data_IF_054904839193
#
_entry.id   IF_054904839193
#
_cell.length_a   1.000
_cell.length_b   1.000
_cell.length_c   1.000
_cell.angle_alpha   90.00
_cell.angle_beta   90.00
_cell.angle_gamma   90.00
#
_symmetry.space_group_name_H-M   'P 1'
#
loop_
_entity.id
_entity.type
_entity.pdbx_description
1 polymer ?
#
# COMPACT_ATOMS: atom_id res chain seq x y z
N UNK A 1 -30.50 0.10 -20.84
CA UNK A 1 -29.70 -0.13 -19.94
C UNK A 1 -28.74 -1.05 -20.65
N UNK A 2 -28.85 -1.50 -22.26
CA UNK A 2 -27.71 -2.44 -22.53
C UNK A 2 -26.59 -2.35 -22.99
N UNK A 3 -26.94 -1.12 -24.20
CA UNK A 3 -25.94 -0.42 -25.00
C UNK A 3 -24.68 0.39 -23.87
N UNK A 4 -25.05 0.19 -22.57
CA UNK A 4 -23.69 0.63 -22.16
C UNK A 4 -22.92 0.12 -22.19
N UNK A 5 -23.14 -1.18 -21.16
CA UNK A 5 -21.94 -2.27 -21.36
C UNK A 5 -21.69 -3.15 -22.44
N UNK A 6 -22.18 -3.17 -23.33
CA UNK A 6 -21.53 -3.44 -24.58
C UNK A 6 -20.46 -2.48 -25.02
N UNK A 7 -20.45 -0.70 -24.86
CA UNK A 7 -19.69 -0.08 -25.14
C UNK A 7 -18.48 -0.37 -24.29
N UNK A 8 -18.19 0.04 -23.01
CA UNK A 8 -16.99 -0.34 -22.01
C UNK A 8 -16.69 -1.69 -22.14
N UNK A 9 -17.65 -2.76 -22.57
CA UNK A 9 -16.30 -3.96 -23.09
C UNK A 9 -15.65 -4.10 -24.75
N UNK A 10 -16.18 -3.41 -25.53
CA UNK A 10 -15.54 -3.27 -26.64
C UNK A 10 -14.52 -2.16 -26.58
N UNK A 11 -14.62 -1.16 -25.34
CA UNK A 11 -13.07 -0.46 -25.36
C UNK A 11 -11.83 -1.15 -24.68
N UNK A 12 -12.56 -1.94 -23.52
CA UNK A 12 -11.29 -2.06 -22.76
C UNK A 12 -10.89 -4.03 -23.90
N UNK A 13 -11.64 -4.29 -24.97
CA UNK A 13 -10.86 -5.55 -25.45
C UNK A 13 -10.37 -4.56 -26.75
N UNK A 14 -10.56 -3.22 -26.76
CA UNK A 14 -9.39 -2.78 -28.10
C UNK A 14 -8.21 -1.81 -27.42
N UNK A 15 -8.00 -1.56 -25.82
CA UNK A 15 -7.41 -1.28 -25.03
C UNK A 15 -6.30 -2.77 -24.76
N UNK A 16 -6.83 -3.50 -24.65
CA UNK A 16 -5.70 -4.86 -24.51
C UNK A 16 -5.24 -5.37 -25.86
N UNK A 17 -6.29 -5.25 -26.74
CA UNK A 17 -5.33 -5.61 -28.52
C UNK A 17 -4.82 -4.30 -28.38
N UNK A 18 -4.64 -3.58 -28.51
CA UNK A 18 -3.20 -2.29 -28.57
C UNK A 18 -2.46 -2.66 -27.56
N UNK A 19 -2.01 -2.77 -26.45
CA UNK A 19 -0.82 -3.52 -25.86
C UNK A 19 -0.51 -4.38 -26.24
N UNK A 20 -1.32 -5.63 -26.70
CA UNK A 20 -0.78 -6.80 -27.33
C UNK A 20 -0.04 -6.29 -28.76
N UNK A 21 -0.19 -5.48 -29.58
CA UNK A 21 0.24 -5.11 -30.54
C UNK A 21 1.49 -3.88 -30.36
N UNK A 22 1.24 -3.62 -29.38
CA UNK A 22 2.69 -2.69 -28.57
C UNK A 22 3.73 -3.75 -28.12
N UNK A 23 3.47 -4.59 -27.81
CA UNK A 23 4.41 -6.33 -27.70
C UNK A 23 4.87 -6.89 -28.54
N UNK A 24 3.78 -6.85 -29.79
CA UNK A 24 4.69 -7.73 -31.00
C UNK A 24 5.31 -7.01 -31.77
N UNK A 25 5.48 -5.49 -31.52
CA UNK A 25 6.58 -4.27 -32.86
C UNK A 25 7.75 -4.50 -31.84
N UNK A 26 8.33 -5.25 -31.13
CA UNK A 26 9.79 -5.35 -30.83
C UNK A 26 10.65 -5.79 -31.74
N UNK A 27 11.14 -4.96 -32.43
CA UNK A 27 12.22 -5.57 -33.65
C UNK A 27 13.67 -5.55 -32.40
N UNK A 28 14.46 -7.06 -33.13
CA UNK A 28 15.32 -6.88 -31.77
C UNK A 28 16.40 -6.07 -32.56
N UNK A 29 16.56 -5.12 -31.07
CA UNK A 29 17.68 -4.09 -31.43
C UNK A 29 19.09 -4.78 -31.28
N UNK A 30 19.37 -5.00 -32.64
CA UNK A 30 20.72 -5.36 -32.92
C UNK A 30 21.94 -4.27 -31.36
N UNK A 31 21.71 -4.57 -30.59
CA UNK A 31 22.80 -4.40 -29.97
C UNK A 31 23.79 -4.21 -30.90
N UNK A 32 24.45 -2.79 -30.98
CA UNK A 32 25.76 -2.24 -32.02
C UNK A 32 26.97 -2.66 -31.04
N UNK A 33 27.52 -3.28 -31.97
CA UNK A 33 29.12 -4.29 -31.20
C UNK A 33 29.65 -3.12 -31.42
N UNK A 34 30.31 -2.43 -30.42
CA UNK A 34 31.64 -1.42 -30.48
C UNK A 34 32.70 -2.53 -29.94
N UNK A 35 33.40 -2.58 -31.23
CA UNK A 35 34.33 -3.18 -31.24
C UNK A 35 35.71 -2.62 -30.50
N UNK A 36 35.31 -3.19 -29.52
CA UNK A 36 36.83 -3.08 -28.96
C UNK A 36 37.83 -3.37 -29.21
N UNK A 37 38.85 -2.44 -29.31
CA UNK A 37 40.18 -2.36 -29.61
C UNK A 37 41.38 -2.30 -28.69
N UNK A 38 41.95 -3.51 -28.14
CA UNK A 38 42.89 -3.42 -27.47
C UNK A 38 43.02 -4.82 -26.90
N UNK A 39 43.66 -4.88 -25.13
CA UNK A 39 43.51 -6.22 -24.76
C UNK A 39 42.32 -6.76 -24.21
N UNK A 40 41.27 -6.06 -24.54
CA UNK A 40 39.72 -6.39 -24.32
C UNK A 40 38.99 -6.79 -25.54
N UNK A 41 39.55 -6.99 -26.65
CA UNK A 41 39.12 -7.59 -27.97
C UNK A 41 38.82 -8.72 -27.87
N UNK A 42 37.46 -8.87 -28.10
CA UNK A 42 36.87 -10.38 -28.28
C UNK A 42 36.52 -10.80 -26.73
N UNK A 43 36.64 -9.95 -25.77
CA UNK A 43 35.93 -10.20 -24.44
C UNK A 43 34.62 -9.90 -24.39
N UNK A 44 33.34 -10.85 -24.39
CA UNK A 44 31.88 -9.95 -24.32
C UNK A 44 31.86 -8.79 -23.67
N UNK A 45 31.06 -7.73 -23.81
CA UNK A 45 30.94 -6.18 -23.14
C UNK A 45 29.93 -6.43 -21.62
N UNK A 46 29.17 -7.58 -21.38
CA UNK A 46 28.11 -8.45 -21.33
C UNK A 46 28.87 -9.69 -20.54
N UNK A 47 28.89 -9.31 -19.40
CA UNK A 47 29.27 -11.28 -18.42
C UNK A 47 27.52 -11.24 -18.65
N UNK A 48 27.37 -12.41 -18.72
CA UNK A 48 26.24 -13.40 -18.53
C UNK A 48 25.81 -12.93 -17.72
N UNK A 49 24.12 -12.51 -16.86
CA UNK A 49 23.83 -12.05 -15.74
C UNK A 49 23.52 -13.60 -15.41
N UNK A 50 24.02 -13.69 -13.89
CA UNK A 50 24.08 -14.60 -12.82
C UNK A 50 22.81 -14.82 -11.96
N UNK A 51 21.59 -15.62 -12.69
CA UNK A 51 20.60 -15.52 -12.25
C UNK A 51 20.25 -16.21 -10.54
N UNK A 52 19.70 -15.88 -9.46
CA UNK A 52 20.39 -16.68 -8.67
C UNK A 52 19.15 -17.19 -7.10
N UNK A 53 18.08 -16.53 -7.66
CA UNK A 53 16.54 -17.16 -6.97
C UNK A 53 15.94 -18.24 -6.79
N UNK A 54 15.88 -18.95 -7.93
CA UNK A 54 15.38 -20.21 -8.13
C UNK A 54 16.17 -21.33 -7.15
N UNK A 55 14.54 -21.49 -6.60
CA UNK A 55 14.61 -22.70 -5.45
C UNK A 55 15.07 -22.12 -4.42
N UNK A 56 14.90 -20.70 -3.91
CA UNK A 56 15.59 -20.06 -3.07
C UNK A 56 14.63 -19.52 -1.93
N UNK A 57 14.51 -19.82 -0.57
CA UNK A 57 13.29 -18.72 -0.08
C UNK A 57 13.58 -17.08 0.32
N UNK A 58 13.11 -16.30 0.21
CA UNK A 58 13.30 -14.90 0.58
C UNK A 58 12.88 -14.65 1.41
N UNK A 59 13.26 -14.13 2.37
CA UNK A 59 12.92 -13.31 3.86
C UNK A 59 13.33 -12.18 3.88
N UNK A 60 12.07 -11.11 4.07
CA UNK A 60 12.68 -9.97 3.91
C UNK A 60 11.84 -9.31 5.37
N UNK A 61 12.44 -9.18 6.29
CA UNK A 61 11.79 -7.87 7.75
C UNK A 61 11.76 -6.23 6.40
N UNK A 62 10.89 -5.60 6.72
CA UNK A 62 9.98 -4.30 6.10
C UNK A 62 9.78 -4.17 7.21
N UNK A 63 10.05 -2.20 6.68
CA UNK A 63 9.27 -1.26 7.34
C UNK A 63 8.37 -0.24 6.35
N UNK A 64 7.56 -0.22 6.34
CA UNK A 64 6.30 0.25 5.40
C UNK A 64 5.61 1.66 5.98
N UNK A 65 5.49 2.76 5.22
CA UNK A 65 4.71 3.82 5.48
C UNK A 65 3.40 3.94 4.58
N UNK A 66 2.54 4.41 5.01
CA UNK A 66 1.24 4.45 4.28
C UNK A 66 1.46 6.26 3.79
N UNK A 67 1.27 6.28 2.47
CA UNK A 67 1.20 7.60 1.96
C UNK A 67 0.04 8.03 1.59
N UNK A 68 -0.38 9.55 1.52
CA UNK A 68 -1.31 10.02 1.15
C UNK A 68 -2.59 10.07 2.21
N UNK A 69 -1.95 9.69 3.58
CA UNK A 69 -3.26 9.49 4.66
C UNK A 69 -3.65 10.79 4.96
N UNK A 70 -4.48 11.45 4.65
CA UNK A 70 -5.17 13.17 5.27
C UNK A 70 -4.63 13.22 6.77
N UNK A 71 -5.37 12.60 7.48
CA UNK A 71 -5.32 12.73 9.31
C UNK A 71 -3.87 12.00 10.13
N UNK A 72 -3.52 10.65 9.43
CA UNK A 72 -2.44 9.84 10.16
C UNK A 72 -2.20 9.03 9.34
N UNK A 73 -0.54 9.50 9.64
CA UNK A 73 0.58 7.92 8.85
C UNK A 73 0.65 6.62 9.45
N UNK A 74 0.42 5.81 9.40
CA UNK A 74 0.91 4.57 9.76
C UNK A 74 1.98 4.46 8.98
N UNK A 75 3.07 3.44 10.67
CA UNK A 75 3.87 3.22 10.24
C UNK A 75 3.97 1.59 10.32
N UNK A 76 4.46 0.18 9.26
CA UNK A 76 3.51 -0.77 9.43
C UNK A 76 5.08 -1.64 9.63
N UNK A 77 5.65 -2.34 10.53
CA UNK A 77 6.55 -3.09 10.79
C UNK A 77 6.20 -4.47 10.69
N UNK A 78 6.70 -5.38 9.85
CA UNK A 78 6.46 -6.66 9.08
C UNK A 78 7.49 -7.26 8.47
N UNK A 79 7.14 -8.40 7.40
CA UNK A 79 8.07 -8.17 6.56
C UNK A 79 7.62 -9.09 5.41
N UNK A 80 8.44 -10.03 4.66
CA UNK A 80 7.93 -10.79 3.16
C UNK A 80 8.46 -12.14 3.03
N UNK A 81 7.79 -12.98 3.23
CA UNK A 81 7.99 -14.55 2.86
C UNK A 81 7.78 -14.82 1.37
N UNK A 82 9.11 -15.40 0.48
CA UNK A 82 8.67 -15.67 -0.68
C UNK A 82 9.18 -17.21 -0.98
N UNK A 83 9.20 -17.86 -1.71
CA UNK A 83 9.47 -19.10 -1.92
C UNK A 83 9.48 -18.46 -3.87
N UNK A 84 11.34 -18.57 -4.28
CA UNK A 84 11.48 -18.78 -5.70
C UNK A 84 10.93 -19.94 -6.57
N UNK A 85 10.12 -20.23 -7.56
CA UNK A 85 10.08 -21.49 -8.08
C UNK A 85 11.12 -21.57 -9.25
N UNK A 86 11.36 -20.21 -10.20
CA UNK A 86 11.88 -20.02 -11.22
C UNK A 86 12.58 -18.80 -10.59
N UNK A 87 13.24 -18.29 -11.61
CA UNK A 87 13.95 -16.81 -11.54
C UNK A 87 13.13 -15.52 -11.30
N UNK A 88 12.20 -15.76 -12.39
CA UNK A 88 11.49 -14.95 -13.04
C UNK A 88 9.91 -14.84 -11.90
N UNK A 89 9.66 -15.82 -11.48
CA UNK A 89 8.21 -16.59 -10.68
C UNK A 89 8.35 -16.75 -9.13
N UNK A 90 7.58 -16.05 -7.77
CA UNK A 90 7.91 -16.30 -6.59
C UNK A 90 6.19 -16.34 -6.21
N UNK A 91 6.32 -17.00 -5.22
CA UNK A 91 4.52 -17.32 -4.10
C UNK A 91 5.12 -16.80 -3.08
N UNK A 92 4.47 -16.17 -2.26
CA UNK A 92 4.74 -15.58 -0.46
C UNK A 92 3.75 -14.74 -0.19
N UNK A 93 4.04 -14.55 0.87
CA UNK A 93 3.16 -13.57 1.78
C UNK A 93 3.97 -12.24 2.11
N UNK A 94 3.32 -10.80 2.02
CA UNK A 94 3.93 -9.77 2.82
C UNK A 94 2.49 -9.64 4.31
N UNK A 95 2.96 -9.42 5.60
CA UNK A 95 2.53 -9.41 6.76
C UNK A 95 3.26 -7.88 7.00
N UNK A 96 2.21 -7.35 7.82
CA UNK A 96 2.67 -5.93 8.96
C UNK A 96 2.03 -5.40 9.53
N UNK A 97 2.06 -5.25 11.28
CA UNK A 97 1.10 -4.86 11.91
C UNK A 97 1.52 -3.44 11.86
N UNK A 98 0.89 -2.68 12.25
CA UNK A 98 0.54 -0.82 12.18
C UNK A 98 0.26 -0.01 13.61
N UNK A 99 -0.56 -1.38 14.35
CA UNK A 99 -0.72 -0.63 15.65
C UNK A 99 -0.13 -0.11 16.82
N UNK A 100 1.40 0.19 16.36
CA UNK A 100 2.16 0.78 17.51
C UNK A 100 2.65 1.76 16.97
N UNK A 101 2.62 2.42 15.97
CA UNK A 101 3.28 3.92 15.52
C UNK A 101 2.51 4.51 14.49
N UNK A 102 1.33 5.69 14.61
CA UNK A 102 0.64 6.58 14.07
C UNK A 102 1.48 7.79 14.77
N UNK A 103 1.36 8.15 13.18
CA UNK A 103 2.50 9.64 13.38
C UNK A 103 0.83 10.61 12.73
N UNK A 104 0.40 11.40 13.34
CA UNK A 104 -0.65 12.32 13.21
C UNK A 104 -0.32 13.53 11.94
N UNK A 105 -1.11 13.98 11.21
CA UNK A 105 -0.86 15.23 10.17
C UNK A 105 -1.00 16.35 10.76
N UNK A 106 -0.19 17.84 10.84
CA UNK A 106 -0.97 18.97 11.10
C UNK A 106 -2.19 19.49 10.16
N UNK A 107 -2.62 18.68 9.62
CA UNK A 107 -4.21 18.43 9.18
C UNK A 107 -5.17 18.13 10.72
N UNK A 108 -4.37 17.33 11.36
CA UNK A 108 -5.18 17.03 12.74
C UNK A 108 -4.96 17.55 13.94
N UNK A 109 -4.02 18.35 13.53
CA UNK A 109 -3.45 18.98 15.05
C UNK A 109 -4.39 20.46 14.94
N UNK A 110 -4.53 20.91 13.92
CA UNK A 110 -5.23 21.84 13.76
C UNK A 110 -6.82 21.68 13.71
N UNK A 111 -7.78 20.99 13.14
CA UNK A 111 -8.81 19.90 13.35
C UNK A 111 -9.11 20.18 14.80
N UNK A 112 -8.10 19.58 15.68
CA UNK A 112 -7.83 19.32 17.37
C UNK A 112 -8.26 20.61 17.58
N UNK A 113 -7.17 21.88 17.25
CA UNK A 113 -6.96 23.30 18.22
C UNK A 113 -8.51 23.87 17.70
N UNK A 114 -8.83 23.95 16.38
CA UNK A 114 -10.00 24.41 16.28
C UNK A 114 -11.47 24.09 17.13
N UNK A 115 -11.49 22.68 16.98
CA UNK A 115 -12.39 21.70 18.27
C UNK A 115 -12.44 22.36 19.37
N UNK A 116 -11.06 22.29 19.84
CA UNK A 116 -10.97 23.09 21.45
C UNK A 116 -11.36 24.30 21.87
N UNK A 117 -11.20 24.99 20.46
CA UNK A 117 -11.13 26.75 20.73
C UNK A 117 -12.76 27.07 20.79
N UNK A 118 -13.31 26.18 20.26
CA UNK A 118 -15.16 26.10 19.71
C UNK A 118 -15.78 25.37 21.27
N UNK A 119 -15.09 24.45 21.86
CA UNK A 119 -15.88 24.30 23.22
C UNK A 119 -15.40 24.71 24.40
N UNK A 120 -14.35 25.47 23.89
CA UNK A 120 -14.16 26.63 25.26
C UNK A 120 -14.98 28.13 24.99
N UNK A 121 -15.20 28.53 23.80
CA UNK A 121 -16.20 29.42 23.39
C UNK A 121 -17.56 28.69 24.51
N UNK A 122 -18.46 27.81 23.74
CA UNK A 122 -19.47 27.36 24.48
C UNK A 122 -19.55 26.40 25.25
N UNK A 123 -19.00 26.69 26.57
CA UNK A 123 -18.70 25.26 27.67
C UNK A 123 -20.18 25.04 28.61
N UNK A 124 -21.53 25.61 27.59
CA UNK A 124 -22.40 25.26 28.40
C UNK A 124 -23.26 24.48 27.36
N UNK A 125 -22.80 24.51 25.70
CA UNK A 125 -23.60 23.48 24.87
C UNK A 125 -23.69 21.84 25.34
N UNK A 126 -24.44 21.58 24.91
CA UNK A 126 -24.68 19.47 25.54
C UNK A 126 -24.04 19.33 24.66
N UNK A 127 -23.23 18.06 24.87
CA UNK A 127 -22.39 16.99 24.00
C UNK A 127 -23.19 16.70 22.76
N UNK A 128 -24.63 16.47 23.04
CA UNK A 128 -25.26 16.50 21.59
C UNK A 128 -25.22 17.85 20.25
N UNK A 129 -25.16 18.90 20.98
CA UNK A 129 -25.11 20.15 20.52
C UNK A 129 -23.92 20.26 19.97
N UNK A 130 -22.75 19.47 20.56
CA UNK A 130 -21.17 19.87 20.14
C UNK A 130 -20.84 18.71 19.00
N UNK A 131 -21.96 17.86 19.03
CA UNK A 131 -21.17 17.08 17.88
C UNK A 131 -22.32 16.92 17.08
N UNK A 132 -23.05 17.73 16.67
CA UNK A 132 -23.87 18.26 15.56
C UNK A 132 -23.39 19.58 15.23
N UNK A 133 -23.00 20.82 15.94
CA UNK A 133 -22.58 22.06 15.29
C UNK A 133 -20.79 21.35 14.57
N UNK A 134 -20.11 20.60 15.20
CA UNK A 134 -18.62 20.43 15.45
C UNK A 134 -18.40 19.45 14.21
N UNK A 135 -19.17 18.83 13.49
CA UNK A 135 -19.41 17.97 12.40
C UNK A 135 -19.05 16.18 13.19
N UNK A 136 -19.84 16.45 14.43
CA UNK A 136 -19.84 14.99 14.66
C UNK A 136 -18.14 14.50 15.40
N UNK A 137 -17.65 15.93 15.80
CA UNK A 137 -16.31 15.50 16.41
C UNK A 137 -16.59 15.11 17.35
N UNK A 138 -15.56 14.02 17.92
CA UNK A 138 -15.63 13.99 19.96
C UNK A 138 -14.97 14.96 20.30
N UNK A 139 -14.35 14.81 21.65
CA UNK A 139 -13.45 15.41 23.07
C UNK A 139 -12.36 15.70 22.34
N UNK A 140 -11.67 14.45 21.42
CA UNK A 140 -10.37 13.78 21.00
C UNK A 140 -10.38 13.60 19.97
N UNK A 141 -10.35 14.45 18.68
CA UNK A 141 -10.21 14.52 17.35
C UNK A 141 -9.29 13.32 17.03
N UNK A 142 -8.34 13.22 17.66
CA UNK A 142 -7.06 12.44 17.02
C UNK A 142 -7.93 10.74 17.67
N UNK A 143 -8.46 10.49 18.33
CA UNK A 143 -8.71 8.93 18.98
C UNK A 143 -10.46 8.68 18.14
N UNK A 144 -10.50 8.97 17.40
CA UNK A 144 -11.94 8.68 16.36
C UNK A 144 -10.97 8.56 14.83
N UNK A 145 -9.75 8.65 15.00
CA UNK A 145 -9.22 8.24 13.57
C UNK A 145 -9.50 6.92 13.07
N UNK A 146 -9.64 6.70 12.25
CA UNK A 146 -9.43 5.37 11.49
C UNK A 146 -8.15 4.94 11.73
N UNK A 147 -7.58 3.69 11.43
CA UNK A 147 -6.29 3.15 11.27
C UNK A 147 -5.98 1.72 10.67
N UNK A 148 -5.28 1.36 10.40
CA UNK A 148 -4.89 0.24 9.95
C UNK A 148 -3.88 -0.61 10.97
N UNK A 149 -4.41 -1.68 11.44
CA UNK A 149 -3.92 -2.38 12.63
C UNK A 149 -2.44 -3.36 12.21
N UNK A 150 -3.46 -3.91 11.15
CA UNK A 150 -2.18 -5.36 10.72
C UNK A 150 -3.11 -5.30 9.66
N UNK A 151 -2.13 -6.12 8.21
CA UNK A 151 -2.07 -6.07 7.07
C UNK A 151 -1.19 -7.96 7.42
N UNK A 152 -2.27 -8.59 6.32
CA UNK A 152 -1.49 -9.84 5.46
C UNK A 152 -2.00 -10.42 3.92
N UNK A 153 -0.78 -10.20 3.29
CA UNK A 153 -1.53 -10.54 1.93
C UNK A 153 -0.29 -11.46 0.76
N UNK A 154 -1.33 -12.52 0.54
CA UNK A 154 -0.77 -13.54 -0.01
C UNK A 154 -0.55 -13.46 -1.60
N UNK A 155 0.58 -13.42 -1.78
CA UNK A 155 1.05 -12.42 -3.08
C UNK A 155 1.80 -13.05 -4.49
N UNK A 156 1.51 -13.38 -5.50
CA UNK A 156 2.60 -13.47 -6.78
C UNK A 156 3.39 -12.14 -6.68
N UNK A 157 4.69 -13.21 -7.05
CA UNK A 157 5.71 -11.59 -7.85
C UNK A 157 6.50 -12.33 -9.28
N UNK A 158 6.54 -11.55 -10.01
CA UNK A 158 7.26 -11.79 -11.44
C UNK A 158 8.39 -10.57 -11.38
N UNK A 159 9.16 -11.26 -11.77
CA UNK A 159 10.26 -10.60 -12.49
C UNK A 159 10.91 -10.57 -13.28
N UNK A 160 10.33 -9.47 -14.68
CA UNK A 160 10.54 -9.16 -15.94
C UNK A 160 11.61 -8.68 -16.24
N UNK A 161 12.13 -7.40 -14.97
CA UNK A 161 13.28 -7.30 -16.02
C UNK A 161 14.31 -7.57 -14.73
N UNK A 162 15.83 -7.95 -15.22
CA UNK A 162 16.83 -7.66 -14.47
C UNK A 162 17.91 -6.75 -15.29
N UNK A 163 19.07 -6.43 -14.38
CA UNK A 163 19.74 -5.51 -14.99
C UNK A 163 21.09 -4.99 -14.02
N UNK A 164 22.12 -4.71 -14.66
CA UNK A 164 22.82 -4.21 -14.12
C UNK A 164 22.81 -2.65 -13.68
N UNK A 165 22.85 -1.87 -12.78
CA UNK A 165 22.84 -0.38 -12.69
C UNK A 165 23.82 0.04 -12.21
N UNK A 166 24.44 0.87 -13.07
CA UNK A 166 25.79 1.58 -12.86
C UNK A 166 26.02 3.06 -11.92
N UNK A 167 25.77 3.08 -10.85
CA UNK A 167 26.03 4.24 -10.02
C UNK A 167 27.19 5.17 -10.48
N UNK A 168 27.19 6.34 -10.60
CA UNK A 168 28.15 7.26 -11.10
C UNK A 168 29.74 6.78 -11.57
N UNK A 169 29.05 5.75 -12.96
CA UNK A 169 30.24 4.99 -13.10
C UNK A 169 30.80 4.15 -12.54
N UNK A 170 30.88 4.10 -10.81
CA UNK A 170 32.06 3.75 -10.19
C UNK A 170 31.41 2.10 -9.28
N UNK A 171 30.11 2.53 -9.17
CA UNK A 171 29.32 1.26 -8.41
C UNK A 171 28.51 0.39 -9.45
N UNK A 172 28.81 -0.73 -9.54
CA UNK A 172 27.86 -1.51 -9.93
C UNK A 172 26.95 -2.62 -9.40
N UNK A 173 25.53 -2.29 -9.27
CA UNK A 173 24.58 -3.29 -8.61
C UNK A 173 23.69 -3.93 -9.35
N UNK A 174 23.59 -5.25 -9.00
CA UNK A 174 22.81 -6.10 -9.91
C UNK A 174 21.15 -5.74 -8.96
N UNK A 175 20.56 -5.44 -10.05
CA UNK A 175 19.04 -4.80 -9.73
C UNK A 175 17.87 -6.19 -10.68
N UNK A 176 16.93 -6.16 -9.86
CA UNK A 176 15.50 -6.70 -10.20
C UNK A 176 14.59 -5.70 -9.95
N UNK A 177 13.77 -5.37 -11.06
CA UNK A 177 12.77 -5.01 -11.12
C UNK A 177 10.92 -5.93 -11.04
N UNK A 178 10.35 -5.99 -10.17
CA UNK A 178 9.92 -7.08 -9.86
C UNK A 178 8.19 -6.31 -9.65
N UNK A 179 6.66 -7.16 -10.04
CA UNK A 179 5.59 -6.88 -10.27
C UNK A 179 5.05 -7.68 -9.26
N UNK A 180 4.02 -7.31 -8.53
CA UNK A 180 3.29 -8.57 -7.27
C UNK A 180 1.78 -8.11 -7.49
N UNK A 181 0.96 -8.94 -7.04
CA UNK A 181 -0.09 -8.67 -7.01
C UNK A 181 -1.05 -10.01 -6.13
N UNK A 182 -2.09 -9.52 -5.51
CA UNK A 182 -2.88 -10.65 -4.93
C UNK A 182 -4.13 -10.24 -3.84
N UNK A 183 -4.68 -11.00 -3.33
CA UNK A 183 -5.54 -10.39 -1.99
C UNK A 183 -4.92 -9.84 -0.90
N UNK A 184 -5.54 -9.51 -0.41
CA UNK A 184 -5.33 -8.66 1.06
C UNK A 184 -5.97 -8.83 2.14
N UNK A 185 -6.08 -8.77 3.26
CA UNK A 185 -6.85 -9.01 4.35
C UNK A 185 -6.35 -8.01 5.51
N UNK A 186 -6.88 -6.98 5.82
CA UNK A 186 -6.50 -5.94 6.09
C UNK A 186 -7.53 -5.45 7.55
N UNK A 187 -6.63 -5.11 8.92
CA UNK A 187 -7.65 -5.36 10.07
C UNK A 187 -7.58 -3.97 10.44
N UNK A 188 -8.29 -3.05 10.53
CA UNK A 188 -8.84 -1.66 11.03
C UNK A 188 -9.15 -1.40 11.46
N UNK A 189 -9.23 -0.77 12.75
CA UNK A 189 -10.05 0.29 13.67
C UNK A 189 -10.56 1.60 13.28
N UNK A 190 -11.93 1.56 13.48
CA UNK A 190 -12.65 2.62 12.50
C UNK A 190 -13.75 3.34 13.66
N UNK A 191 -14.04 4.32 13.68
CA UNK A 191 -14.64 4.84 14.47
C UNK A 191 -16.15 4.03 13.81
N UNK A 192 -17.42 3.97 15.80
CA UNK A 192 -18.69 3.92 15.71
C UNK A 192 -19.36 4.73 15.80
N UNK A 193 -20.57 4.96 15.75
CA UNK A 193 -22.05 5.64 15.75
C UNK A 193 -21.84 5.19 17.42
N UNK A 194 -22.12 6.17 18.54
CA UNK A 194 -22.23 6.27 19.83
C UNK A 194 -23.39 5.70 20.16
N UNK A 195 -23.59 3.94 20.55
CA UNK A 195 -24.91 3.97 21.56
C UNK A 195 -24.95 4.48 23.14
N UNK A 196 -25.83 5.37 23.27
CA UNK A 196 -26.27 6.13 24.31
C UNK A 196 -27.34 6.85 24.76
N UNK A 197 -27.58 6.84 25.68
CA UNK A 197 -29.08 7.44 25.97
C UNK A 197 -29.38 9.23 25.25
N UNK A 198 -30.30 9.52 25.21
CA UNK A 198 -30.59 11.13 24.39
C UNK A 198 -29.63 11.94 25.60
N UNK A 199 -29.35 11.68 26.62
CA UNK A 199 -28.62 12.85 27.21
C UNK A 199 -26.97 12.61 27.21
N UNK A 200 -26.39 11.75 26.91
CA UNK A 200 -25.33 11.50 26.09
C UNK A 200 -24.68 10.19 25.70
N UNK A 201 -24.87 10.66 24.21
CA UNK A 201 -25.14 9.69 23.56
C UNK A 201 -23.30 8.46 23.29
N UNK A 202 -22.68 9.66 24.37
CA UNK A 202 -21.06 9.31 23.85
C UNK A 202 -20.30 9.44 24.66
N UNK A 203 -20.79 8.90 26.66
CA UNK A 203 -20.60 9.12 27.13
C UNK A 203 -19.21 8.31 27.88
N UNK A 204 -18.35 8.57 26.98
CA UNK A 204 -16.75 8.14 27.58
C UNK A 204 -15.80 9.08 27.31
N UNK A 205 -14.51 8.60 27.97
CA UNK A 205 -13.37 9.64 28.31
C UNK A 205 -12.68 9.94 26.34
N UNK A 206 -13.44 9.35 25.69
CA UNK A 206 -13.04 10.14 24.08
C UNK A 206 -14.54 10.69 23.08
N UNK A 207 -15.44 10.06 24.11
CA UNK A 207 -17.23 10.95 23.96
C UNK A 207 -17.18 10.02 22.20
N UNK A 208 -16.84 8.74 22.17
CA UNK A 208 -16.96 7.72 21.00
C UNK A 208 -16.63 6.74 21.26
N UNK A 209 -17.23 5.95 20.50
CA UNK A 209 -16.48 4.12 20.16
C UNK A 209 -15.84 3.84 19.36
N UNK A 210 -15.04 3.13 19.30
CA UNK A 210 -14.17 2.15 17.98
C UNK A 210 -14.85 0.81 17.70
N UNK A 211 -14.60 0.44 16.51
CA UNK A 211 -14.79 -0.82 16.38
C UNK A 211 -13.70 -1.56 15.20
N UNK A 212 -13.38 -2.61 15.27
CA UNK A 212 -13.24 -3.42 14.58
C UNK A 212 -13.25 -3.96 13.16
N UNK A 213 -12.35 -4.22 12.52
CA UNK A 213 -12.99 -5.10 11.43
C UNK A 213 -11.97 -5.44 10.59
N UNK A 214 -12.53 -6.49 9.66
CA UNK A 214 -11.50 -6.95 8.81
C UNK A 214 -12.00 -6.42 7.27
N UNK A 215 -11.29 -5.80 6.26
CA UNK A 215 -11.24 -5.55 5.08
C UNK A 215 -10.44 -6.28 4.29
N UNK A 216 -11.29 -6.95 2.62
CA UNK A 216 -10.51 -7.70 1.97
C UNK A 216 -10.33 -6.88 0.83
N UNK A 217 -9.29 -6.50 0.03
CA UNK A 217 -8.48 -5.82 -1.13
C UNK A 217 -8.13 -6.82 -1.68
N UNK A 218 -7.88 -6.25 -3.00
CA UNK A 218 -6.88 -6.56 -4.27
C UNK A 218 -5.60 -5.44 -3.61
N UNK A 219 -4.53 -6.19 -3.52
CA UNK A 219 -2.90 -5.87 -3.66
C UNK A 219 -2.33 -5.83 -4.97
N UNK A 220 -1.54 -4.85 -5.01
CA UNK A 220 -1.14 -5.03 -6.34
C UNK A 220 0.24 -3.35 -6.09
N UNK A 221 1.43 -4.03 -6.42
CA UNK A 221 2.58 -3.09 -7.13
C UNK A 221 3.66 -3.60 -7.44
N UNK A 222 4.51 -2.72 -7.32
CA UNK A 222 6.18 -2.86 -8.29
C UNK A 222 7.08 -2.96 -7.30
N UNK A 223 8.46 -3.30 -7.09
CA UNK A 223 9.66 -2.62 -6.37
C UNK A 223 10.76 -2.94 -6.76
N UNK A 224 11.54 -2.51 -6.61
CA UNK A 224 13.67 -2.96 -7.11
C UNK A 224 14.04 -3.52 -6.08
N UNK A 225 14.89 -4.59 -6.09
CA UNK A 225 15.85 -5.21 -5.38
C UNK A 225 16.85 -4.98 -5.78
N UNK A 226 18.06 -4.37 -4.94
CA UNK A 226 19.14 -3.82 -4.99
C UNK A 226 20.34 -4.71 -4.31
N UNK A 227 21.09 -5.60 -4.70
CA UNK A 227 21.82 -6.56 -4.53
C UNK A 227 23.32 -6.20 -3.99
N UNK A 228 23.34 -6.58 -2.41
CA UNK A 228 24.62 -6.11 -1.62
C UNK A 228 25.42 -7.53 -2.32
N UNK A 229 25.09 -8.45 -2.21
CA UNK A 229 25.63 -9.97 -2.15
C UNK A 229 25.18 -10.73 -2.93
N UNK A 230 25.37 -11.84 -3.09
CA UNK A 230 25.25 -13.19 -3.41
C UNK A 230 23.88 -13.94 -2.74
N UNK A 231 23.55 -13.21 -1.17
CA UNK A 231 22.37 -13.74 -0.54
C UNK A 231 21.24 -12.66 -0.11
N UNK A 232 21.84 -11.45 0.04
CA UNK A 232 21.18 -10.23 0.76
C UNK A 232 21.20 -9.33 -0.15
N UNK A 233 19.76 -8.65 -0.33
CA UNK A 233 19.11 -7.21 -1.07
C UNK A 233 18.73 -6.35 -0.37
N UNK A 234 18.82 -4.96 -0.75
CA UNK A 234 17.78 -4.06 -0.35
C UNK A 234 17.01 -4.00 -1.14
N UNK A 235 15.76 -3.64 -0.64
CA UNK A 235 13.92 -3.77 -1.51
C UNK A 235 13.43 -2.61 -1.56
N UNK A 236 12.64 -2.23 -2.03
CA UNK A 236 11.73 -0.87 -2.35
C UNK A 236 10.70 -1.17 -3.23
N UNK A 237 9.73 -1.26 -2.70
CA UNK A 237 8.37 -1.75 -2.89
C UNK A 237 7.07 -0.24 -2.57
N UNK A 238 6.42 -0.30 -3.54
CA UNK A 238 5.12 0.15 -3.66
C UNK A 238 3.92 -0.28 -4.18
N UNK A 239 3.55 -0.18 -2.86
CA UNK A 239 2.02 -1.40 -2.89
C UNK A 239 0.59 -0.26 -3.02
N UNK A 240 -0.16 -0.60 -3.76
CA UNK A 240 -1.68 0.03 -3.93
C UNK A 240 -2.58 -1.32 -3.07
N UNK A 241 -3.19 -0.61 -2.18
CA UNK A 241 -4.62 -0.93 -1.57
C UNK A 241 -5.75 -0.47 -1.68
N UNK A 242 -6.45 -0.40 -2.78
CA UNK A 242 -7.76 -0.10 -2.43
C UNK A 242 -8.89 -0.66 -2.00
N UNK A 243 -9.54 0.15 -0.84
CA UNK A 243 -10.66 -0.42 -0.57
C UNK A 243 -11.39 0.91 0.42
N UNK A 244 -12.48 0.61 1.08
CA UNK A 244 -13.03 1.38 1.42
C UNK A 244 -12.76 1.44 2.51
N UNK A 245 -13.12 2.69 3.63
CA UNK A 245 -12.93 2.68 5.34
C UNK A 245 -13.39 3.89 5.16
N UNK A 246 -13.81 4.53 6.59
CA UNK A 246 -14.07 6.05 6.79
C UNK A 246 -12.39 6.47 8.02
N UNK A 247 -11.67 7.02 7.08
CA UNK A 247 -10.34 7.84 7.85
C UNK A 247 -10.52 8.83 8.86
N UNK A 248 -11.51 9.53 8.79
CA UNK A 248 -11.85 10.80 9.73
C UNK A 248 -12.88 10.21 11.13
N UNK A 249 -13.60 8.93 10.65
CA UNK A 249 -14.35 9.09 11.93
C UNK A 249 -16.08 9.90 11.70
N UNK A 250 -16.15 10.57 10.50
CA UNK A 250 -17.02 11.46 9.97
C UNK A 250 -18.15 10.78 9.57
N UNK A 251 -19.63 11.53 9.46
CA UNK A 251 -21.01 11.38 8.93
C UNK A 251 -20.43 11.66 7.40
N UNK A 252 -20.47 10.99 6.33
CA UNK A 252 -20.54 11.04 4.93
C UNK A 252 -21.61 10.92 4.10
N UNK A 253 -21.43 10.61 2.89
CA UNK A 253 -22.26 10.28 2.23
C UNK A 253 -21.82 8.61 1.58
N UNK A 254 -20.26 8.34 2.29
CA UNK A 254 -20.17 7.60 1.74
C UNK A 254 -19.96 6.67 -0.07
N UNK A 255 -20.19 7.58 -0.82
CA UNK A 255 -19.37 7.41 -2.06
C UNK A 255 -20.95 7.17 -2.78
N UNK A 256 -22.12 7.72 -2.06
CA UNK A 256 -23.49 7.98 -2.23
C UNK A 256 -24.45 6.32 -1.55
N UNK A 257 -23.90 5.95 -0.71
CA UNK A 257 -24.00 4.77 -0.14
C UNK A 257 -25.00 5.14 1.17
N UNK A 258 -24.86 6.15 2.06
CA UNK A 258 -25.54 6.61 2.82
C UNK A 258 -27.35 7.45 1.83
N UNK A 259 -27.85 7.16 2.33
CA UNK A 259 -29.28 8.06 1.79
C UNK A 259 -29.49 8.81 3.08
N UNK A 260 -29.21 8.72 3.78
CA UNK A 260 -30.15 9.88 4.65
C UNK A 260 -28.46 10.74 5.32
N UNK A 261 -27.68 10.45 4.52
CA UNK A 261 -26.85 11.64 5.04
C UNK A 261 -27.72 13.18 4.66
N UNK A 262 -26.86 14.49 5.30
CA UNK A 262 -26.26 14.28 6.90
C UNK A 262 -26.94 14.23 8.20
N UNK A 263 -27.18 12.83 8.56
CA UNK A 263 -28.01 12.10 9.67
C UNK A 263 -27.12 12.26 10.78
N UNK A 264 -25.81 12.69 11.27
CA UNK A 264 -24.52 12.68 12.30
C UNK A 264 -24.56 11.38 13.06
N UNK A 265 -24.70 10.15 12.08
CA UNK A 265 -24.61 8.62 12.79
C UNK A 265 -23.73 8.35 11.78
N UNK A 266 -22.62 7.88 12.58
CA UNK A 266 -21.55 6.92 12.05
C UNK A 266 -21.97 5.69 12.36
N UNK A 267 -22.02 5.14 10.12
CA UNK A 267 -22.79 3.66 9.91
C UNK A 267 -21.64 3.16 9.10
N UNK A 268 -21.97 2.02 8.57
CA UNK A 268 -20.61 1.25 7.56
C UNK A 268 -21.27 2.03 6.16
N UNK A 269 -22.24 2.38 6.10
CA UNK A 269 -22.58 3.15 4.67
C UNK A 269 -21.56 4.45 4.80
N UNK A 270 -21.06 5.19 5.89
CA UNK A 270 -20.07 6.55 5.72
C UNK A 270 -18.64 5.75 5.02
N UNK A 271 -18.35 4.46 4.74
CA UNK A 271 -17.35 4.36 4.26
C UNK A 271 -16.96 4.78 2.70
N UNK A 272 -15.86 5.72 2.67
CA UNK A 272 -15.60 5.99 1.10
C UNK A 272 -14.26 5.42 0.73
N UNK A 273 -14.22 5.00 -0.60
CA UNK A 273 -13.45 4.37 -1.02
C UNK A 273 -11.96 5.12 -1.19
N UNK A 274 -10.87 4.66 -0.91
CA UNK A 274 -9.69 4.99 -0.89
C UNK A 274 -8.33 4.29 -1.67
N UNK A 275 -7.82 4.45 -2.43
CA UNK A 275 -7.03 4.19 -3.01
C UNK A 275 -5.78 4.48 -2.21
N UNK A 276 -5.82 3.77 -1.06
CA UNK A 276 -4.33 3.65 0.31
C UNK A 276 -3.17 3.25 -0.31
N UNK A 277 -2.30 3.70 -0.09
CA UNK A 277 -0.67 3.60 -0.81
C UNK A 277 0.72 3.19 0.62
N UNK A 278 1.54 2.22 -0.38
CA UNK A 278 2.29 2.05 1.11
C UNK A 278 3.73 1.70 0.16
N UNK A 279 4.27 2.67 1.04
CA UNK A 279 5.87 2.26 0.58
C UNK A 279 6.55 1.92 1.61
N UNK A 280 7.45 1.11 0.34
CA UNK A 280 8.16 -0.41 1.96
C UNK A 280 9.72 -0.36 1.62
N UNK A 281 10.01 -0.21 2.82
CA UNK A 281 11.93 -0.58 2.58
C UNK A 281 12.25 -2.18 3.20
N UNK A 282 12.89 -2.89 2.56
CA UNK A 282 13.07 -4.23 2.96
C UNK A 282 14.60 -4.60 2.98
N UNK A 283 14.72 -5.15 3.81
CA UNK A 283 16.49 -6.17 3.38
C UNK A 283 16.14 -7.67 3.13
N UNK A 284 16.38 -8.38 2.07
CA UNK A 284 15.95 -9.14 1.63
C UNK A 284 17.17 -10.28 1.86
N UNK A 285 16.83 -11.44 2.53
CA UNK A 285 17.90 -12.21 2.53
C UNK A 285 17.55 -13.67 1.94
N UNK A 286 18.13 -13.94 1.37
CA UNK A 286 18.29 -15.70 0.25
C UNK A 286 18.81 -16.92 1.07
N UNK A 287 17.96 -17.71 1.05
CA UNK A 287 17.95 -18.77 1.84
C UNK A 287 17.73 -20.31 0.64
N UNK A 288 18.34 -21.35 0.53
CA UNK A 288 20.01 -21.44 1.10
C UNK A 288 20.68 -20.67 0.55
N UNK A 289 21.97 -20.62 1.34
CA UNK A 289 23.28 -19.40 0.81
C UNK A 289 23.73 -19.91 0.06
N UNK A 290 24.07 -21.89 -0.43
CA UNK A 290 24.39 -22.54 -1.22
C UNK A 290 23.78 -22.34 -2.62
N UNK A 291 24.02 -21.79 -3.77
CA UNK A 291 22.64 -21.60 -4.73
C UNK A 291 23.48 -22.32 -6.07
N UNK A 292 22.47 -22.74 -6.93
CA UNK A 292 22.76 -23.01 -8.05
C UNK A 292 22.67 -22.41 -9.13
N UNK A 293 23.63 -22.04 -9.93
CA UNK A 293 23.71 -20.71 -10.83
C UNK A 293 22.39 -21.03 -12.17
N UNK A 294 21.55 -20.63 -12.66
CA UNK A 294 20.80 -20.76 -13.86
C UNK A 294 21.86 -19.81 -15.14
N UNK A 295 21.89 -20.47 -16.15
CA UNK A 295 22.77 -20.05 -17.36
C UNK A 295 21.51 -19.50 -17.90
#
# INVERSE_FOLDING_TARGET
MTTTKQKITKRLVAVLALALALCAFTEPAEAQQILLTGPLAGAPAVRKLRLRRKGRFEIAPAVSFTLLDEYQRTILLGGRLNYNFTDWLSFGAWGAVGSAIRIQTDLTDQIQSVNAQRRAADPNATSIDRLLTANNLGPDFKKQLGGIDWVVAPQLTAVPFRGKLALFQSIYLDTDLYFFGGPAFIGLTERKNCAGTTSDPCSGPTGFQTATRMAIAPTFGLGFNFYINKWSALGFEYRGLPFSWNTGGFDTHGGGKDKKFPDNKITNDDRQFNFNQVLTISYNIYLPFQYKVSE
#
